data_IF_709169032373
#
_entry.id   IF_709169032373
#
_cell.length_a   1.000
_cell.length_b   1.000
_cell.length_c   1.000
_cell.angle_alpha   90.00
_cell.angle_beta   90.00
_cell.angle_gamma   90.00
#
_symmetry.space_group_name_H-M   'P 1'
#
loop_
_entity.id
_entity.type
_entity.pdbx_description
1 polymer ?
#
# COMPACT_ATOMS: atom_id res chain seq x y z
N UNK A 1 -13.51 -12.14 6.73
CA UNK A 1 -12.81 -12.85 8.14
C UNK A 1 -13.83 -14.20 8.85
N UNK A 2 -14.93 -13.05 9.44
CA UNK A 2 -16.01 -13.70 10.08
C UNK A 2 -16.49 -14.80 9.75
N UNK A 3 -17.15 -14.44 8.81
CA UNK A 3 -17.77 -15.83 8.06
C UNK A 3 -17.27 -17.09 7.28
N UNK A 4 -15.78 -17.19 7.09
CA UNK A 4 -15.46 -18.07 6.33
C UNK A 4 -14.22 -18.55 6.70
N UNK A 5 -13.69 -17.73 8.16
CA UNK A 5 -12.15 -17.70 8.69
C UNK A 5 -12.50 -18.12 10.20
N UNK A 6 -13.82 -17.64 10.93
CA UNK A 6 -13.97 -18.25 12.38
C UNK A 6 -13.08 -17.16 13.17
N UNK A 7 -12.98 -15.66 12.20
CA UNK A 7 -12.68 -14.11 13.07
C UNK A 7 -11.87 -14.39 12.73
N UNK A 8 -10.56 -14.86 12.64
CA UNK A 8 -8.89 -14.81 12.37
C UNK A 8 -8.64 -15.18 11.26
N UNK A 9 -6.77 -15.22 10.74
CA UNK A 9 -6.37 -15.22 9.76
C UNK A 9 -5.56 -16.25 10.26
N UNK A 10 -4.24 -16.32 9.83
CA UNK A 10 -2.76 -17.04 10.21
C UNK A 10 -2.19 -15.18 9.23
N UNK A 11 -2.56 -15.10 8.38
CA UNK A 11 -1.11 -13.82 8.19
C UNK A 11 -2.62 -12.82 7.10
N UNK A 12 -2.30 -11.45 6.90
CA UNK A 12 -2.89 -10.89 5.79
C UNK A 12 -1.90 -9.96 5.04
N UNK A 13 -1.56 -9.76 3.97
CA UNK A 13 -0.44 -9.13 3.39
C UNK A 13 -1.50 -7.89 2.75
N UNK A 14 -0.92 -6.28 2.80
CA UNK A 14 -1.24 -5.64 2.00
C UNK A 14 -0.20 -4.37 1.30
N UNK A 15 -0.57 -4.04 -0.11
CA UNK A 15 0.93 -2.98 -0.42
C UNK A 15 0.01 -1.82 -0.68
N UNK A 16 0.61 -0.77 0.01
CA UNK A 16 0.15 0.86 -0.51
C UNK A 16 -0.93 0.84 0.03
N UNK A 17 -1.47 1.41 -0.99
CA UNK A 17 -3.59 1.44 -0.06
C UNK A 17 -4.23 -0.05 0.62
N UNK A 18 -3.43 -1.09 0.00
CA UNK A 18 -3.64 -2.31 0.81
C UNK A 18 -3.31 -1.79 2.43
N UNK A 19 -1.97 -2.14 2.27
CA UNK A 19 -1.09 -1.86 3.37
C UNK A 19 -1.98 -0.89 4.61
N UNK A 20 -2.43 0.31 4.03
CA UNK A 20 -3.40 1.24 4.85
C UNK A 20 -4.63 -0.05 5.83
N UNK A 21 -5.04 0.03 4.54
CA UNK A 21 -6.36 -0.57 4.81
C UNK A 21 -6.19 -1.55 6.33
N UNK A 22 -5.17 -2.53 5.66
CA UNK A 22 -4.57 -3.74 7.17
C UNK A 22 -4.62 -2.43 7.94
N UNK A 23 -3.88 -1.89 8.25
CA UNK A 23 -3.23 -1.29 9.31
C UNK A 23 -4.83 -0.55 10.13
N UNK A 24 -5.29 -0.12 9.07
CA UNK A 24 -6.89 0.21 9.71
C UNK A 24 -7.75 -0.75 10.21
N UNK A 25 -8.04 -2.09 9.58
CA UNK A 25 -8.52 -2.86 10.30
C UNK A 25 -7.51 -3.76 11.61
N UNK A 26 -6.35 -3.38 12.09
CA UNK A 26 -5.52 -3.77 13.10
C UNK A 26 -5.57 -3.04 13.80
N UNK A 27 -5.85 -1.65 13.55
CA UNK A 27 -6.66 -0.89 14.41
C UNK A 27 -8.14 -1.02 15.58
N UNK A 28 -8.92 -1.56 14.92
CA UNK A 28 -10.01 -1.76 14.83
C UNK A 28 -10.15 -3.12 15.83
N UNK A 29 -9.28 -4.30 15.16
CA UNK A 29 -9.38 -5.27 15.73
C UNK A 29 -8.10 -6.03 16.19
N UNK A 30 -7.92 -6.05 17.32
CA UNK A 30 -6.42 -6.18 17.39
C UNK A 30 -5.86 -7.73 16.96
N UNK A 31 -6.56 -8.95 17.22
CA UNK A 31 -6.39 -10.37 16.49
C UNK A 31 -6.88 -10.45 16.21
N UNK A 32 -6.91 -9.57 14.81
CA UNK A 32 -7.43 -10.10 13.35
C UNK A 32 -6.64 -11.12 13.00
N UNK A 33 -5.25 -11.09 12.69
CA UNK A 33 -4.81 -12.11 12.21
C UNK A 33 -3.33 -12.67 13.54
N UNK A 34 -2.11 -12.99 12.94
CA UNK A 34 -1.08 -13.79 14.35
C UNK A 34 -0.11 -12.58 13.29
N UNK A 35 0.18 -12.94 11.85
CA UNK A 35 1.31 -12.09 11.21
C UNK A 35 0.41 -11.10 10.14
N UNK A 36 1.27 -9.90 9.86
CA UNK A 36 1.19 -9.32 9.49
C UNK A 36 1.94 -8.39 8.14
N UNK A 37 2.09 -8.80 7.04
CA UNK A 37 2.65 -8.12 5.79
C UNK A 37 2.31 -6.66 5.61
N UNK A 38 3.34 -5.28 5.17
CA UNK A 38 2.76 -4.37 5.02
C UNK A 38 4.02 -3.46 4.23
N UNK A 39 3.45 -3.39 3.38
CA UNK A 39 4.63 -3.02 2.22
C UNK A 39 3.98 -1.62 1.72
N UNK A 40 5.09 -0.60 1.93
CA UNK A 40 5.31 0.87 1.46
C UNK A 40 3.58 1.66 1.56
N UNK A 41 3.02 1.37 2.58
CA UNK A 41 2.07 2.29 3.48
C UNK A 41 2.21 3.64 3.86
N UNK A 42 1.48 4.50 3.54
CA UNK A 42 1.71 5.51 3.70
C UNK A 42 1.09 6.04 5.39
N UNK A 43 1.72 6.21 5.93
CA UNK A 43 0.73 6.51 7.29
C UNK A 43 0.62 8.42 7.99
N UNK A 44 1.70 9.07 7.45
CA UNK A 44 2.30 10.49 7.43
C UNK A 44 1.39 11.65 6.84
N UNK A 45 0.41 11.94 6.88
CA UNK A 45 -0.66 12.61 6.57
C UNK A 45 0.46 14.08 5.34
N UNK A 46 -0.24 13.93 3.89
CA UNK A 46 -0.10 15.23 3.29
C UNK A 46 -0.91 15.87 2.65
N UNK A 47 -1.14 17.16 3.60
CA UNK A 47 -2.03 18.21 2.74
C UNK A 47 -1.97 18.57 1.38
N UNK A 48 -0.82 19.25 1.24
CA UNK A 48 -0.17 19.32 0.12
C UNK A 48 -0.72 18.44 -1.11
N UNK A 49 -0.33 17.24 -1.17
CA UNK A 49 -0.83 15.75 -1.78
C UNK A 49 -2.47 15.77 -2.03
N UNK A 50 -2.92 16.18 -1.52
CA UNK A 50 -4.31 16.34 -1.09
C UNK A 50 -5.15 17.08 -1.72
N UNK A 51 -4.34 18.47 -1.38
CA UNK A 51 -4.88 19.34 -2.21
C UNK A 51 -4.44 19.48 -3.78
N UNK A 52 -3.24 19.01 -4.45
CA UNK A 52 -3.31 18.86 -5.83
C UNK A 52 -3.95 17.63 -6.37
N UNK A 53 -4.18 16.85 -5.87
CA UNK A 53 -5.12 15.22 -6.27
C UNK A 53 -6.13 15.94 -7.54
N UNK A 54 -7.21 16.89 -6.35
CA UNK A 54 -8.21 17.28 -7.32
C UNK A 54 -8.17 17.71 -8.88
N UNK A 55 -7.09 18.76 -8.47
CA UNK A 55 -6.90 19.34 -10.04
C UNK A 55 -6.04 18.68 -10.80
N UNK A 56 -5.03 17.93 -10.40
CA UNK A 56 -4.34 17.22 -11.38
C UNK A 56 -4.97 15.93 -12.02
N UNK A 57 -5.58 14.81 -10.90
CA UNK A 57 -6.55 14.13 -11.79
C UNK A 57 -8.21 14.59 -12.64
N UNK A 58 -8.54 15.56 -12.12
CA UNK A 58 -9.61 16.45 -12.18
C UNK A 58 -9.23 16.66 -13.62
N UNK A 59 -8.33 17.27 -14.10
CA UNK A 59 -7.81 17.59 -15.74
C UNK A 59 -7.56 16.29 -16.80
N UNK A 60 -6.70 15.48 -16.00
CA UNK A 60 -5.83 14.59 -16.44
C UNK A 60 -6.53 13.13 -16.72
N UNK A 61 -7.47 12.81 -16.36
CA UNK A 61 -8.62 11.40 -15.66
C UNK A 61 -8.83 10.81 -17.36
N UNK A 62 -9.55 11.77 -18.34
CA UNK A 62 -9.81 11.33 -19.65
C UNK A 62 -8.13 10.59 -20.45
N UNK A 63 -6.93 11.47 -20.17
CA UNK A 63 -5.65 10.77 -20.46
C UNK A 63 -5.71 9.79 -20.01
N UNK A 64 -5.42 9.42 -18.65
CA UNK A 64 -5.79 8.24 -17.86
C UNK A 64 -6.15 6.96 -19.08
N UNK A 65 -7.07 7.37 -19.32
CA UNK A 65 -7.77 6.19 -20.11
C UNK A 65 -7.56 6.34 -21.82
N UNK A 66 -6.32 6.69 -21.62
CA UNK A 66 -5.68 6.61 -23.67
C UNK A 66 -4.57 5.87 -23.36
N UNK A 67 -4.49 4.33 -24.22
CA UNK A 67 -3.45 3.25 -23.84
C UNK A 67 -2.08 4.24 -23.81
N UNK A 68 -1.78 5.31 -24.87
CA UNK A 68 -0.43 5.48 -24.71
C UNK A 68 -0.20 6.15 -23.39
N UNK A 69 -0.75 7.04 -23.03
CA UNK A 69 -0.42 7.75 -21.79
C UNK A 69 -0.34 7.05 -20.69
N UNK A 70 -2.00 6.30 -19.98
CA UNK A 70 -1.55 4.89 -19.80
C UNK A 70 -0.28 3.86 -19.56
N UNK A 71 -0.12 3.63 -20.89
CA UNK A 71 1.24 2.63 -21.24
C UNK A 71 2.47 3.64 -20.59
N UNK A 72 2.71 4.76 -20.67
CA UNK A 72 3.86 5.94 -20.41
C UNK A 72 3.60 5.63 -18.43
N UNK A 73 2.70 5.72 -17.73
CA UNK A 73 1.90 5.87 -16.39
C UNK A 73 2.80 4.49 -15.85
N UNK A 74 2.46 3.08 -16.54
CA UNK A 74 2.60 1.88 -16.51
C UNK A 74 3.75 2.13 -16.46
N UNK A 75 5.15 2.78 -17.23
CA UNK A 75 6.72 2.30 -17.18
C UNK A 75 6.92 2.73 -16.11
N UNK A 76 6.70 4.27 -15.28
CA UNK A 76 7.08 4.40 -14.25
C UNK A 76 7.08 3.93 -13.06
N UNK A 77 5.88 3.36 -13.12
CA UNK A 77 5.85 2.18 -11.89
C UNK A 77 6.71 1.18 -12.10
N UNK A 78 7.67 1.20 -13.39
CA UNK A 78 8.30 -0.38 -13.28
C UNK A 78 7.99 -1.42 -12.82
N UNK A 79 6.67 -2.17 -13.07
CA UNK A 79 6.09 -3.05 -13.12
C UNK A 79 6.44 -4.12 -14.25
N UNK A 80 5.90 -5.29 -14.28
CA UNK A 80 6.37 -5.80 -15.47
C UNK A 80 5.80 -5.77 -16.05
N UNK A 81 6.13 -5.88 -17.97
CA UNK A 81 5.54 -5.70 -18.62
C UNK A 81 4.25 -6.30 -18.83
N UNK A 82 4.02 -7.27 -19.12
CA UNK A 82 3.19 -8.44 -19.51
C UNK A 82 1.55 -8.11 -18.37
N UNK A 83 1.83 -7.03 -16.67
CA UNK A 83 0.99 -6.56 -16.44
C UNK A 83 0.02 -5.44 -16.93
N UNK A 84 0.50 -4.99 -17.78
CA UNK A 84 0.33 -3.53 -18.79
C UNK A 84 -1.55 -4.13 -18.79
N UNK A 85 -2.23 -4.94 -19.58
CA UNK A 85 -3.31 -5.55 -19.85
C UNK A 85 -4.20 -5.58 -19.01
N UNK A 86 -4.00 -6.08 -17.70
CA UNK A 86 -4.86 -5.92 -15.97
C UNK A 86 -4.77 -4.85 -15.46
N UNK A 87 -3.95 -3.90 -15.52
CA UNK A 87 -3.33 -2.85 -15.72
C UNK A 87 -4.20 -1.86 -16.01
N UNK A 88 -4.24 -1.83 -17.30
CA UNK A 88 -4.99 -0.70 -18.24
C UNK A 88 -6.45 -0.77 -17.93
N UNK A 89 -6.86 -2.26 -18.06
CA UNK A 89 -8.46 -2.49 -17.75
C UNK A 89 -8.63 -1.72 -16.33
N UNK A 90 -8.09 -2.40 -15.45
CA UNK A 90 -8.53 -2.26 -14.32
C UNK A 90 -8.93 -0.30 -13.79
N UNK A 91 -7.83 0.22 -14.29
CA UNK A 91 -7.32 1.60 -14.20
C UNK A 91 -8.51 2.70 -15.36
N UNK A 92 -9.09 1.95 -16.33
CA UNK A 92 -9.93 2.17 -16.85
C UNK A 92 -11.75 2.30 -16.19
N UNK A 93 -11.69 1.15 -15.73
CA UNK A 93 -13.09 0.74 -14.88
C UNK A 93 -13.12 1.57 -13.37
N UNK A 94 -12.24 2.28 -13.01
CA UNK A 94 -12.57 3.49 -12.29
C UNK A 94 -12.90 4.53 -12.20
N UNK A 95 -14.10 5.21 -11.49
CA UNK A 95 -14.35 6.50 -12.08
C UNK A 95 -13.39 7.82 -11.49
N UNK A 96 -13.70 8.97 -12.53
CA UNK A 96 -13.18 9.89 -11.81
C UNK A 96 -13.11 10.39 -10.33
N UNK A 97 -14.74 10.18 -9.75
CA UNK A 97 -14.90 10.56 -8.80
C UNK A 97 -14.34 9.64 -7.70
N UNK A 98 -14.31 8.20 -7.89
CA UNK A 98 -13.80 6.91 -7.24
C UNK A 98 -12.19 7.05 -7.02
N UNK A 99 -11.55 7.33 -8.38
CA UNK A 99 -10.06 7.93 -8.04
C UNK A 99 -9.23 8.93 -7.00
N UNK A 100 -10.32 10.03 -7.62
CA UNK A 100 -10.00 11.43 -6.61
C UNK A 100 -10.20 10.84 -4.91
N UNK A 101 -11.19 10.26 -5.36
CA UNK A 101 -11.94 10.11 -3.53
C UNK A 101 -10.77 9.05 -2.91
N UNK A 102 -9.61 8.02 -3.12
CA UNK A 102 -9.45 7.02 -2.63
C UNK A 102 -8.02 7.59 -3.03
N UNK A 103 -7.53 8.50 -3.52
CA UNK A 103 -6.37 9.44 -3.58
C UNK A 103 -6.18 10.23 -2.18
N UNK A 104 -7.32 11.13 -2.42
CA UNK A 104 -7.49 11.96 -1.37
C UNK A 104 -7.09 11.10 0.45
N UNK A 105 -8.27 10.33 0.45
CA UNK A 105 -8.29 9.56 1.90
C UNK A 105 -7.12 9.06 2.49
N UNK A 106 -5.99 8.60 1.15
CA UNK A 106 -5.06 7.68 1.07
C UNK A 106 -3.83 8.65 1.59
N UNK A 107 -4.16 9.69 0.88
CA UNK A 107 -2.88 10.94 1.19
C UNK A 107 -3.43 11.46 2.93
N UNK A 108 -4.38 11.31 3.13
CA UNK A 108 -4.86 11.97 4.68
C UNK A 108 -4.38 11.05 5.70
N UNK A 109 -4.53 9.41 5.69
CA UNK A 109 -4.30 8.59 6.22
C UNK A 109 -3.30 8.75 7.51
N UNK A 110 -3.59 8.63 8.63
CA UNK A 110 -2.47 8.21 9.24
C UNK A 110 -2.53 7.27 10.58
N UNK A 111 -1.71 6.90 11.37
CA UNK A 111 -1.59 5.80 12.27
C UNK A 111 -2.47 5.93 13.36
N UNK A 112 -3.31 4.85 14.10
CA UNK A 112 -4.29 5.04 14.85
C UNK A 112 -3.27 4.79 16.30
N UNK A 113 -3.64 5.54 17.28
CA UNK A 113 -3.23 5.11 18.36
C UNK A 113 -3.14 3.80 18.63
N UNK A 114 -4.90 2.89 18.73
CA UNK A 114 -5.05 1.83 18.66
C UNK A 114 -4.49 0.81 18.44
N UNK A 115 -3.78 0.87 16.94
CA UNK A 115 -2.81 0.18 16.73
C UNK A 115 -1.60 -0.61 17.34
N UNK A 116 -1.09 0.46 18.69
CA UNK A 116 -0.41 -0.18 19.58
C UNK A 116 -0.88 -1.23 20.15
N UNK A 117 -2.02 -1.82 19.90
CA UNK A 117 -2.75 -2.34 21.26
C UNK A 117 -2.87 -3.99 20.15
N UNK A 118 -2.36 -3.82 19.11
CA UNK A 118 -2.43 -4.95 17.97
C UNK A 118 -1.47 -6.17 18.62
N UNK A 119 -1.98 -7.10 18.81
CA UNK A 119 -1.20 -8.56 19.36
C UNK A 119 -0.56 -9.52 17.60
N UNK A 120 -0.73 -8.97 16.52
CA UNK A 120 -0.23 -9.72 15.10
C UNK A 120 1.42 -9.24 15.20
N UNK A 121 1.92 -9.68 15.35
CA UNK A 121 4.08 -9.53 14.38
C UNK A 121 4.03 -8.85 13.24
N UNK A 122 4.22 -7.57 12.99
CA UNK A 122 3.73 -7.08 11.69
C UNK A 122 5.17 -6.67 11.10
N UNK A 123 4.92 -7.49 9.69
CA UNK A 123 6.52 -7.15 9.04
C UNK A 123 6.53 -5.97 8.02
N UNK A 124 7.36 -5.03 7.91
CA UNK A 124 7.09 -3.56 7.52
C UNK A 124 8.13 -3.69 6.70
N UNK A 125 7.43 -3.81 5.02
CA UNK A 125 8.52 -3.41 3.49
C UNK A 125 8.41 -2.59 2.93
N UNK A 126 9.74 -1.81 2.93
CA UNK A 126 9.58 -0.45 2.07
C UNK A 126 10.87 -0.91 1.50
N UNK A 127 11.02 -0.04 0.20
CA UNK A 127 12.17 0.05 -0.99
C UNK A 127 12.85 1.13 -0.43
N UNK A 128 14.18 1.14 -0.72
CA UNK A 128 15.34 2.20 -0.13
C UNK A 128 14.88 3.30 -1.35
N UNK A 129 14.80 2.96 -2.78
CA UNK A 129 14.22 3.87 -3.55
C UNK A 129 13.51 4.64 -3.54
N UNK A 130 12.62 4.78 -2.21
CA UNK A 130 10.85 4.87 -2.31
C UNK A 130 10.95 6.45 -1.90
N UNK A 131 10.01 7.38 -2.20
CA UNK A 131 9.42 8.15 -1.23
C UNK A 131 9.89 8.51 -0.03
N UNK A 132 10.40 9.48 0.16
CA UNK A 132 10.81 9.73 1.51
C UNK A 132 9.85 9.56 2.13
N UNK A 133 8.70 10.18 2.21
CA UNK A 133 7.54 10.40 3.04
C UNK A 133 6.61 8.37 3.31
N UNK A 134 6.98 7.91 2.41
CA UNK A 134 6.58 6.42 2.56
C UNK A 134 8.28 5.62 3.51
N UNK A 135 9.58 5.90 3.21
CA UNK A 135 10.21 5.49 4.05
C UNK A 135 10.68 5.77 5.48
N UNK A 136 10.27 7.52 5.94
CA UNK A 136 9.80 7.71 7.21
C UNK A 136 8.59 6.78 7.99
N UNK A 137 7.26 7.04 7.47
CA UNK A 137 5.97 6.22 7.50
C UNK A 137 6.49 5.07 8.12
N UNK A 138 7.44 4.22 7.35
CA UNK A 138 7.75 2.60 7.92
C UNK A 138 8.74 2.97 8.89
N UNK A 139 9.16 3.59 8.88
CA UNK A 139 9.96 4.24 10.29
C UNK A 139 9.32 4.24 11.24
N UNK A 140 8.35 5.15 11.21
CA UNK A 140 7.72 5.80 12.08
C UNK A 140 6.82 4.54 13.02
N UNK A 141 6.25 3.99 12.01
CA UNK A 141 5.32 2.69 12.21
C UNK A 141 6.24 1.57 13.40
N UNK A 142 7.13 1.31 13.04
CA UNK A 142 8.32 0.51 13.25
C UNK A 142 8.52 0.75 14.89
N UNK A 143 9.11 2.04 15.18
CA UNK A 143 9.32 3.09 16.36
C UNK A 143 8.18 3.26 17.27
N UNK A 144 6.78 2.60 16.81
CA UNK A 144 5.73 2.56 17.21
C UNK A 144 5.20 1.74 18.06
N UNK A 145 5.22 0.44 16.99
CA UNK A 145 5.13 -0.86 16.84
C UNK A 145 5.81 -2.18 17.82
N UNK A 146 5.88 -2.29 18.73
CA UNK A 146 6.78 -3.16 19.44
C UNK A 146 7.13 -4.37 18.96
N UNK A 147 5.80 -4.99 18.47
CA UNK A 147 5.96 -6.50 17.45
C UNK A 147 6.06 -6.19 16.31
N UNK A 148 7.15 -5.01 15.38
CA UNK A 148 7.51 -4.86 14.24
C UNK A 148 8.62 -5.44 13.41
N UNK A 149 9.33 -5.74 12.63
CA UNK A 149 9.70 -6.01 12.13
C UNK A 149 10.38 -4.56 10.64
N UNK A 150 11.45 -4.22 10.41
CA UNK A 150 11.43 -3.34 9.30
C UNK A 150 12.25 -3.80 8.39
N UNK A 151 11.72 -4.15 7.52
CA UNK A 151 13.14 -5.01 5.94
C UNK A 151 12.75 -3.66 4.93
N UNK A 152 14.01 -2.88 5.22
CA UNK A 152 14.39 -2.08 4.19
C UNK A 152 14.98 -2.70 3.17
N UNK A 153 14.54 -2.84 1.75
CA UNK A 153 14.83 -3.50 0.25
C UNK A 153 15.61 -2.87 -0.49
N UNK A 154 16.79 -3.08 -0.24
CA UNK A 154 18.10 -2.36 -1.26
C UNK A 154 17.57 -2.60 -2.84
N UNK A 155 18.07 -1.13 -2.95
CA UNK A 155 17.62 -0.91 -4.39
C UNK A 155 16.19 -0.54 -4.89
N UNK A 156 15.19 -1.53 -4.21
CA UNK A 156 13.78 -1.49 -5.07
C UNK A 156 12.83 -0.21 -4.67
N UNK A 157 12.37 -0.02 -5.69
CA UNK A 157 10.81 1.25 -5.63
C UNK A 157 9.50 0.72 -4.99
N UNK A 158 8.40 1.33 -4.67
CA UNK A 158 7.69 1.17 -4.70
C UNK A 158 6.72 0.08 -4.93
N UNK A 159 6.12 -1.12 -4.22
CA UNK A 159 5.97 -2.18 -4.76
C UNK A 159 6.41 -3.06 -5.94
N UNK A 160 7.71 -2.87 -5.72
CA UNK A 160 8.68 -4.04 -6.54
C UNK A 160 8.81 -5.21 -5.79
N UNK A 161 8.83 -5.44 -4.17
CA UNK A 161 8.76 -6.50 -3.70
C UNK A 161 7.94 -7.48 -3.96
N UNK A 162 6.36 -7.39 -3.72
CA UNK A 162 5.64 -7.95 -3.85
C UNK A 162 4.85 -8.50 -5.52
N UNK A 163 5.26 -7.40 -6.27
CA UNK A 163 4.76 -7.52 -8.07
C UNK A 163 5.94 -7.76 -8.74
N UNK A 164 7.25 -7.55 -8.58
CA UNK A 164 8.39 -7.73 -9.08
C UNK A 164 9.11 -8.96 -8.76
N UNK A 165 9.35 -9.58 -7.55
CA UNK A 165 10.28 -10.12 -6.71
C UNK A 165 9.26 -11.24 -5.91
N UNK A 166 8.14 -11.45 -6.41
CA UNK A 166 7.49 -12.66 -5.90
C UNK A 166 7.47 -13.48 -5.43
N UNK A 167 8.78 -14.42 -5.55
CA UNK A 167 9.51 -15.39 -5.15
C UNK A 167 9.73 -15.37 -4.28
N UNK A 168 10.47 -14.09 -3.84
CA UNK A 168 11.20 -13.55 -2.51
C UNK A 168 10.18 -13.07 -1.40
N UNK A 169 8.84 -12.26 -2.09
CA UNK A 169 7.76 -12.30 -0.99
C UNK A 169 7.16 -13.76 -0.36
N UNK A 170 7.13 -14.64 -1.64
CA UNK A 170 6.38 -15.64 -1.29
C UNK A 170 7.35 -16.44 -0.39
N UNK A 171 8.91 -16.53 -0.23
CA UNK A 171 9.43 -16.83 0.54
C UNK A 171 9.60 -16.35 2.14
N UNK A 172 9.30 -14.81 1.93
CA UNK A 172 8.76 -14.47 3.50
C UNK A 172 7.54 -14.35 4.02
N UNK A 173 6.40 -15.15 3.36
CA UNK A 173 5.40 -15.55 3.92
C UNK A 173 5.62 -17.13 4.36
N UNK A 174 6.46 -17.73 4.30
CA UNK A 174 6.79 -18.86 4.44
C UNK A 174 7.82 -19.20 5.87
N UNK A 175 8.62 -18.18 5.99
CA UNK A 175 10.05 -18.26 6.83
C UNK A 175 9.06 -18.07 8.21
#
# INVERSE_FOLDING_TARGET
>A
IDRNFGGSVLLIGGLSLGGQILLEMLSRRKDLCRFAMVESAAVIPSKLTYSLIKPAFGSCYELIRQKWFSKLQFRSLRMKPELFNDYYQDTCGITKQNMIAFLQESSMYFMKKSLGECVAEIHLFVGERENKRILFSARKLHETLEKSNLHILPTMYHGEFSINHTDLYVKELCA
#
